data_IF_191024276396
#
_entry.id   IF_191024276396
#
_cell.length_a   1.000
_cell.length_b   1.000
_cell.length_c   1.000
_cell.angle_alpha   90.00
_cell.angle_beta   90.00
_cell.angle_gamma   90.00
#
_symmetry.space_group_name_H-M   'P 1'
#
loop_
_entity.id
_entity.type
_entity.pdbx_description
1 polymer ?
#
# COMPACT_ATOMS: atom_id res chain seq x y z
N UNK A 1 21.58 13.56 34.60
CA UNK A 1 22.28 11.98 33.51
C UNK A 1 21.11 11.29 33.04
N UNK A 2 20.78 11.32 31.77
CA UNK A 2 19.51 10.71 30.96
C UNK A 2 19.99 10.49 29.73
N UNK A 3 20.39 9.51 30.05
CA UNK A 3 21.05 8.72 28.61
C UNK A 3 20.36 7.73 28.10
N UNK A 4 19.75 6.89 28.53
CA UNK A 4 19.05 5.68 28.00
C UNK A 4 18.00 5.29 27.71
N UNK A 5 17.21 6.39 27.99
CA UNK A 5 15.99 5.94 27.42
C UNK A 5 15.76 6.34 25.97
N UNK A 6 16.39 6.89 25.20
CA UNK A 6 16.40 6.84 24.19
C UNK A 6 16.32 6.09 22.34
N UNK A 7 17.21 4.59 23.25
CA UNK A 7 17.89 3.39 22.31
C UNK A 7 16.49 2.84 22.02
N UNK A 8 15.76 1.97 23.00
CA UNK A 8 14.77 1.37 22.50
C UNK A 8 13.42 1.24 22.13
N UNK A 9 13.30 2.58 21.66
CA UNK A 9 11.96 3.09 20.93
C UNK A 9 12.28 3.15 19.91
N UNK A 10 13.58 3.04 19.18
CA UNK A 10 14.01 3.46 17.74
C UNK A 10 13.67 2.11 16.63
N UNK A 11 14.23 0.94 17.68
CA UNK A 11 14.35 -0.20 16.77
C UNK A 11 13.41 -1.15 16.89
N UNK A 12 12.58 -1.01 17.59
CA UNK A 12 10.41 -1.13 17.43
C UNK A 12 10.04 -0.61 16.30
N UNK A 13 10.51 0.54 16.23
CA UNK A 13 9.92 1.55 15.41
C UNK A 13 10.27 1.12 14.01
N UNK A 14 11.00 0.81 14.00
CA UNK A 14 11.94 0.21 12.80
C UNK A 14 11.69 -1.36 12.23
N UNK A 15 11.80 -1.79 12.34
CA UNK A 15 10.76 -3.24 12.79
C UNK A 15 9.80 -3.17 12.55
N UNK A 16 8.74 -2.32 12.83
CA UNK A 16 7.18 -2.01 13.02
C UNK A 16 7.17 -1.93 11.17
N UNK A 17 7.52 -0.69 10.82
CA UNK A 17 7.78 -0.15 9.50
C UNK A 17 8.29 -1.00 8.75
N UNK A 18 9.31 -1.94 8.96
CA UNK A 18 9.60 -2.88 7.42
C UNK A 18 8.13 -3.88 7.59
N UNK A 19 7.66 -4.44 8.89
CA UNK A 19 6.62 -5.36 8.82
C UNK A 19 5.65 -4.45 8.14
N UNK A 20 5.48 -3.16 8.00
CA UNK A 20 4.14 -2.43 7.21
C UNK A 20 4.43 -2.68 6.23
N UNK A 21 5.63 -2.31 5.37
CA UNK A 21 6.06 -2.32 3.98
C UNK A 21 5.77 -3.40 3.35
N UNK A 22 6.50 -4.92 4.18
CA UNK A 22 6.31 -6.28 3.68
C UNK A 22 5.02 -6.54 3.45
N UNK A 23 4.06 -6.04 4.28
CA UNK A 23 2.64 -6.09 4.12
C UNK A 23 1.93 -5.53 2.95
N UNK A 24 2.62 -4.33 2.70
CA UNK A 24 2.17 -4.14 1.19
C UNK A 24 2.92 -4.49 -0.17
N UNK A 25 3.89 -4.77 -0.13
CA UNK A 25 4.64 -5.63 -1.06
C UNK A 25 3.79 -7.31 -1.31
N UNK A 26 3.87 -7.49 -0.25
CA UNK A 26 3.19 -8.95 -0.61
C UNK A 26 1.39 -8.76 -1.31
N UNK A 27 1.15 -7.56 -0.65
CA UNK A 27 -0.45 -7.27 -1.27
C UNK A 27 -0.29 -7.25 -3.04
N UNK A 28 0.95 -6.01 -3.11
CA UNK A 28 1.15 -5.87 -5.07
C UNK A 28 1.83 -7.07 -5.22
N UNK A 29 2.37 -8.09 -4.74
CA UNK A 29 3.03 -9.36 -5.13
C UNK A 29 1.58 -10.30 -6.27
N UNK A 30 0.38 -9.97 -4.70
CA UNK A 30 -0.96 -10.59 -5.43
C UNK A 30 -1.37 -10.15 -6.13
N UNK A 31 -1.53 -9.01 -6.25
CA UNK A 31 -2.53 -8.32 -7.63
C UNK A 31 -1.65 -8.18 -8.49
N UNK A 32 -0.13 -8.18 -8.69
CA UNK A 32 0.36 -8.74 -10.03
C UNK A 32 0.53 -10.19 -10.69
N UNK A 33 0.56 -10.91 -9.83
CA UNK A 33 -0.35 -12.46 -9.95
C UNK A 33 -1.61 -12.62 -10.77
N UNK A 34 -2.44 -11.71 -9.86
CA UNK A 34 -3.82 -11.58 -10.65
C UNK A 34 -4.42 -11.17 -11.51
N UNK A 35 -3.55 -9.60 -11.76
CA UNK A 35 -3.37 -9.59 -13.55
C UNK A 35 -2.67 -10.04 -14.19
N UNK A 36 -1.37 -11.01 -14.07
CA UNK A 36 -0.81 -12.05 -15.36
C UNK A 36 -1.92 -12.91 -15.18
N UNK A 37 -2.67 -13.37 -14.26
CA UNK A 37 -3.87 -14.22 -14.80
C UNK A 37 -4.55 -13.89 -15.85
N UNK A 38 -5.10 -12.64 -15.41
CA UNK A 38 -6.09 -11.86 -16.44
C UNK A 38 -5.65 -11.78 -17.98
N UNK A 39 -4.42 -11.18 -17.99
CA UNK A 39 -3.69 -11.37 -19.37
C UNK A 39 -3.77 -11.99 -20.19
N UNK A 40 -3.44 -13.89 -19.12
CA UNK A 40 -3.33 -14.89 -19.80
C UNK A 40 -4.82 -15.22 -20.20
N UNK A 41 -5.74 -14.89 -19.70
CA UNK A 41 -7.04 -14.68 -19.83
C UNK A 41 -7.54 -14.40 -21.42
N UNK A 42 -7.62 -13.59 -21.41
CA UNK A 42 -7.43 -12.56 -22.71
C UNK A 42 -7.16 -12.79 -23.87
N UNK A 43 -5.68 -13.37 -23.72
CA UNK A 43 -4.63 -14.18 -24.55
C UNK A 43 -5.19 -15.16 -25.21
N UNK A 44 -5.68 -15.78 -24.30
CA UNK A 44 -6.20 -17.54 -24.40
C UNK A 44 -7.55 -17.27 -24.88
N UNK A 45 -8.45 -16.17 -25.15
CA UNK A 45 -9.69 -15.83 -25.24
C UNK A 45 -11.28 -16.14 -24.71
N UNK A 46 -10.49 -16.28 -23.61
CA UNK A 46 -11.20 -16.59 -22.43
C UNK A 46 -12.96 -15.18 -22.55
N UNK A 47 -13.77 -16.15 -21.94
CA UNK A 47 -15.32 -15.37 -22.34
C UNK A 47 -15.40 -13.89 -21.46
N UNK A 48 -15.81 -12.68 -22.02
CA UNK A 48 -15.68 -11.49 -21.57
C UNK A 48 -16.19 -11.12 -20.17
N UNK A 49 -17.03 -11.95 -19.92
CA UNK A 49 -17.75 -12.01 -18.69
C UNK A 49 -16.51 -12.12 -17.59
N UNK A 50 -15.98 -13.44 -17.68
CA UNK A 50 -15.05 -13.88 -16.69
C UNK A 50 -13.72 -12.66 -16.82
N UNK A 51 -13.03 -12.73 -17.85
CA UNK A 51 -12.16 -10.99 -18.05
C UNK A 51 -12.37 -9.78 -16.99
N UNK A 52 -14.16 -9.74 -16.74
CA UNK A 52 -13.74 -8.54 -16.30
C UNK A 52 -14.57 -8.95 -14.64
N UNK A 53 -14.83 -10.27 -14.02
CA UNK A 53 -14.73 -10.28 -12.89
C UNK A 53 -13.61 -10.38 -12.26
N UNK A 54 -12.57 -11.07 -13.07
CA UNK A 54 -11.40 -11.04 -12.32
C UNK A 54 -10.29 -10.00 -12.33
N UNK A 55 -10.90 -9.16 -13.57
CA UNK A 55 -10.51 -7.44 -13.76
C UNK A 55 -10.90 -7.05 -12.25
N UNK A 56 -12.04 -6.97 -12.18
CA UNK A 56 -12.53 -6.14 -10.89
C UNK A 56 -12.23 -7.07 -9.24
N UNK A 57 -11.46 -8.20 -9.67
CA UNK A 57 -10.86 -8.77 -8.39
C UNK A 57 -9.11 -7.80 -8.43
N UNK A 58 -8.71 -8.07 -9.65
CA UNK A 58 -7.26 -7.26 -9.13
C UNK A 58 -7.48 -5.72 -9.04
N UNK A 59 -8.92 -4.65 -9.53
CA UNK A 59 -8.83 -3.47 -9.32
C UNK A 59 -8.95 -3.31 -7.55
N UNK A 60 -9.62 -4.51 -7.11
CA UNK A 60 -10.19 -4.43 -5.80
C UNK A 60 -8.79 -4.64 -4.89
N UNK A 61 -7.92 -5.83 -5.73
CA UNK A 61 -6.80 -5.78 -4.71
C UNK A 61 -5.99 -5.03 -4.52
N UNK A 62 -5.73 -3.89 -5.81
CA UNK A 62 -5.29 -2.82 -5.72
C UNK A 62 -5.34 -1.64 -4.90
N UNK A 63 -6.83 -1.68 -5.18
CA UNK A 63 -6.95 -0.09 -3.91
C UNK A 63 -6.83 -0.63 -2.23
N UNK A 64 -6.82 -2.00 -2.12
CA UNK A 64 -6.40 -2.12 -0.56
C UNK A 64 -4.99 -2.04 -0.36
N UNK A 65 -4.39 -2.34 -1.65
CA UNK A 65 -2.74 -1.63 -1.35
C UNK A 65 -2.31 -0.36 -1.31
N UNK A 66 -3.19 0.54 -2.18
CA UNK A 66 -2.95 1.89 -2.12
C UNK A 66 -3.52 2.59 -1.16
N UNK A 67 -4.67 1.78 -0.61
CA UNK A 67 -4.99 2.09 0.77
C UNK A 67 -4.17 1.96 1.84
N UNK A 68 -3.18 1.01 1.98
CA UNK A 68 -2.42 1.10 3.07
C UNK A 68 -0.88 1.47 2.38
N UNK A 69 -0.97 1.81 1.66
CA UNK A 69 0.01 3.15 1.35
C UNK A 69 -0.52 4.33 1.61
N UNK A 70 -1.23 4.70 1.65
CA UNK A 70 -1.61 6.02 2.21
C UNK A 70 -2.37 6.20 3.56
N UNK A 71 -2.44 5.48 4.15
CA UNK A 71 -2.65 4.97 5.63
C UNK A 71 -1.32 5.34 6.08
N UNK A 72 0.23 4.39 5.83
CA UNK A 72 1.12 4.51 5.85
C UNK A 72 1.75 6.03 6.31
N UNK A 73 1.47 6.46 5.08
CA UNK A 73 2.10 7.94 4.81
C UNK A 73 1.53 8.68 5.95
N UNK A 74 0.21 8.75 5.88
CA UNK A 74 -0.60 9.48 7.05
C UNK A 74 -0.37 9.27 8.22
N UNK A 75 0.63 8.05 8.75
CA UNK A 75 0.64 7.85 9.79
C UNK A 75 2.32 8.04 10.20
N UNK A 76 3.15 8.23 9.46
CA UNK A 76 4.54 9.22 9.06
C UNK A 76 4.34 10.93 9.37
N UNK A 77 3.69 11.34 8.54
CA UNK A 77 3.11 13.08 8.47
C UNK A 77 2.44 13.28 9.77
N UNK A 78 2.25 12.71 10.54
CA UNK A 78 1.27 12.69 12.06
C UNK A 78 2.61 12.10 12.60
N UNK A 79 3.04 11.60 12.67
CA UNK A 79 4.58 11.37 13.84
C UNK A 79 6.06 12.24 13.32
N UNK A 80 5.86 12.61 12.18
CA UNK A 80 6.72 14.08 12.32
C UNK A 80 6.28 15.01 11.60
N UNK A 81 5.82 16.20 11.83
CA UNK A 81 4.97 17.20 11.80
C UNK A 81 6.23 17.86 10.88
N UNK A 82 7.48 17.97 10.78
CA UNK A 82 8.31 18.72 10.85
C UNK A 82 8.91 18.04 9.07
N UNK A 83 8.09 16.89 9.29
CA UNK A 83 8.49 16.04 7.44
C UNK A 83 8.11 16.93 6.46
N UNK A 84 8.56 17.80 5.53
CA UNK A 84 8.13 18.25 4.41
C UNK A 84 8.16 17.27 3.48
N UNK A 85 8.09 16.10 3.59
CA UNK A 85 7.90 15.37 2.33
C UNK A 85 6.71 15.04 1.45
N UNK A 86 5.27 14.94 2.28
CA UNK A 86 4.21 15.01 1.75
C UNK A 86 3.22 15.70 3.30
N UNK A 87 2.46 16.84 2.60
CA UNK A 87 1.27 17.78 3.15
C UNK A 87 0.36 17.01 3.27
N UNK A 88 -0.55 16.84 4.26
CA UNK A 88 -2.08 16.51 4.55
C UNK A 88 -3.02 16.74 3.58
N UNK A 89 -2.72 18.31 2.48
CA UNK A 89 -3.97 18.19 1.53
C UNK A 89 -3.39 16.91 0.42
N UNK A 90 -2.16 16.88 0.08
CA UNK A 90 -1.38 16.29 -0.71
C UNK A 90 -1.50 14.51 -0.68
N UNK A 91 -1.82 14.56 0.46
CA UNK A 91 -2.18 13.02 0.92
C UNK A 91 -3.46 12.67 0.87
N UNK A 92 -4.53 13.80 1.50
CA UNK A 92 -6.01 13.60 0.93
C UNK A 92 -6.21 13.90 -0.80
N UNK A 93 -5.09 14.69 -0.90
CA UNK A 93 -5.86 14.05 -3.18
C UNK A 93 -5.28 12.72 -3.48
N UNK A 94 -4.28 12.21 -2.68
CA UNK A 94 -3.63 10.80 -3.40
C UNK A 94 -4.60 10.24 -2.59
N UNK A 95 -5.34 10.13 -1.53
CA UNK A 95 -6.63 9.04 -1.39
C UNK A 95 -7.48 9.47 -2.60
N UNK A 96 -8.16 10.50 -2.48
CA UNK A 96 -9.27 10.59 -3.35
C UNK A 96 -9.07 10.24 -4.83
N UNK A 97 -7.64 10.19 -5.51
CA UNK A 97 -7.42 9.11 -6.65
C UNK A 97 -7.85 7.94 -6.55
N UNK A 98 -8.15 7.27 -5.64
CA UNK A 98 -7.85 5.53 -5.00
C UNK A 98 -9.60 5.33 -4.29
N UNK A 99 -10.39 6.20 -4.52
CA UNK A 99 -11.97 6.28 -4.15
C UNK A 99 -12.84 6.42 -5.90
#
# INVERSE_FOLDING_TARGET
>A
MNETATSETTDDREAELIAQQRKIVNRLRRAQGQLAAVVNAVESGAECRDVVIQLAAVSKALDRAGYAIVASAMRTCIADPEDESMTPDELEKLFLTLA
#
